data_IF_249866805690
#
_entry.id   IF_249866805690
#
_cell.length_a   1.000
_cell.length_b   1.000
_cell.length_c   1.000
_cell.angle_alpha   90.00
_cell.angle_beta   90.00
_cell.angle_gamma   90.00
#
_symmetry.space_group_name_H-M   'P 1'
#
loop_
_entity.id
_entity.type
_entity.pdbx_description
1 polymer ?
#
# COMPACT_ATOMS: atom_id res chain seq x y z
N UNK A 1 24.63 10.13 3.66
CA UNK A 1 23.38 10.52 2.80
C UNK A 1 22.12 9.29 3.58
N UNK A 2 21.32 9.75 3.19
CA UNK A 2 19.50 9.00 3.77
C UNK A 2 19.69 7.53 2.56
N UNK A 3 19.72 6.32 3.51
CA UNK A 3 19.48 5.04 3.16
C UNK A 3 17.71 5.14 2.50
N UNK A 4 17.38 4.78 1.59
CA UNK A 4 16.43 4.48 0.86
C UNK A 4 16.48 2.98 0.17
N UNK A 5 15.50 2.23 0.67
CA UNK A 5 15.28 0.74 -0.05
C UNK A 5 13.93 1.02 -0.81
N UNK A 6 14.22 0.70 -2.11
CA UNK A 6 12.67 0.29 -2.36
C UNK A 6 11.85 -0.94 -2.55
N UNK A 7 10.82 -1.94 -2.20
CA UNK A 7 10.50 -2.35 -2.25
C UNK A 7 9.31 -2.35 -3.64
N UNK A 8 9.41 -3.71 -4.37
CA UNK A 8 8.28 -3.67 -5.51
C UNK A 8 7.82 -5.12 -5.12
N UNK A 9 6.40 -5.48 -4.94
CA UNK A 9 5.91 -6.41 -4.84
C UNK A 9 5.04 -7.10 -6.15
N UNK A 10 5.44 -8.18 -6.99
CA UNK A 10 4.94 -8.95 -7.83
C UNK A 10 4.78 -10.16 -7.66
N UNK A 11 3.77 -10.61 -8.49
CA UNK A 11 2.46 -12.04 -8.96
C UNK A 11 2.25 -11.71 -10.17
N UNK A 12 2.85 -12.82 -11.10
CA UNK A 12 1.75 -13.06 -12.57
C UNK A 12 1.96 -11.64 -13.40
N UNK A 13 2.76 -10.59 -13.17
CA UNK A 13 2.64 -9.51 -14.04
C UNK A 13 4.37 -9.41 -14.62
N UNK A 14 4.27 -10.45 -15.42
CA UNK A 14 6.05 -9.93 -16.38
C UNK A 14 5.85 -9.21 -17.03
N UNK A 15 5.18 -8.97 -17.83
CA UNK A 15 4.24 -7.50 -18.89
C UNK A 15 4.50 -5.91 -18.30
N UNK A 16 4.17 -5.92 -16.85
CA UNK A 16 4.72 -4.38 -16.30
C UNK A 16 5.92 -4.16 -15.19
N UNK A 17 6.03 -5.61 -14.79
CA UNK A 17 6.80 -5.50 -14.09
C UNK A 17 8.40 -4.44 -14.50
N UNK A 18 9.13 -5.14 -15.32
CA UNK A 18 10.04 -4.46 -16.03
C UNK A 18 10.10 -2.99 -16.26
N UNK A 19 9.12 -2.35 -16.62
CA UNK A 19 8.89 -1.00 -16.39
C UNK A 19 8.63 -0.45 -14.89
N UNK A 20 8.34 -0.98 -14.12
CA UNK A 20 8.54 -0.47 -12.70
C UNK A 20 9.65 -0.17 -12.33
N UNK A 21 10.93 -1.64 -12.51
CA UNK A 21 11.94 -1.65 -12.11
C UNK A 21 12.70 -0.89 -12.87
N UNK A 22 12.56 -0.69 -14.19
CA UNK A 22 13.76 0.15 -14.74
C UNK A 22 13.04 2.25 -14.51
N UNK A 23 12.04 2.08 -13.86
CA UNK A 23 11.54 3.24 -13.65
C UNK A 23 12.52 3.83 -12.27
N UNK A 24 12.29 2.92 -11.23
CA UNK A 24 12.44 2.97 -10.08
C UNK A 24 14.21 2.69 -10.22
N UNK A 25 15.04 2.18 -11.03
CA UNK A 25 16.25 2.15 -11.01
C UNK A 25 17.00 3.93 -11.81
N UNK A 26 15.92 4.27 -12.97
CA UNK A 26 16.56 5.49 -12.92
C UNK A 26 15.85 6.80 -12.43
N UNK A 27 15.87 6.69 -11.39
CA UNK A 27 15.35 8.13 -10.28
C UNK A 27 16.54 9.20 -10.39
N UNK A 28 16.28 10.15 -10.30
CA UNK A 28 17.73 11.21 -10.20
C UNK A 28 18.09 10.88 -8.77
N UNK A 29 17.22 10.56 -7.92
CA UNK A 29 17.98 10.16 -6.49
C UNK A 29 17.40 8.71 -6.42
N UNK A 30 18.35 8.12 -6.78
CA UNK A 30 18.46 6.54 -6.93
C UNK A 30 18.30 5.85 -5.86
N UNK A 31 17.21 4.81 -5.66
CA UNK A 31 17.39 4.55 -4.47
C UNK A 31 18.31 3.39 -3.81
N UNK A 32 19.06 3.91 -2.68
CA UNK A 32 20.31 2.47 -2.62
C UNK A 32 19.99 1.22 -2.33
N UNK A 33 19.00 0.89 -2.53
CA UNK A 33 18.53 -0.75 -2.66
C UNK A 33 17.51 -0.71 -3.21
N UNK A 34 16.84 -2.21 -3.86
CA UNK A 34 15.46 -2.02 -4.63
C UNK A 34 15.10 -3.71 -5.18
N UNK A 35 14.73 -4.08 -3.64
CA UNK A 35 14.65 -5.14 -2.88
C UNK A 35 12.69 -5.64 -3.75
N UNK A 36 12.92 -6.92 -4.77
CA UNK A 36 11.63 -7.06 -5.66
C UNK A 36 11.09 -8.56 -4.96
N UNK A 37 10.10 -8.47 -4.80
CA UNK A 37 9.31 -10.05 -3.85
C UNK A 37 8.49 -10.56 -5.23
N UNK A 38 8.90 -11.86 -5.70
CA UNK A 38 8.50 -12.16 -6.43
C UNK A 38 7.30 -13.44 -5.69
N UNK A 39 5.84 -13.09 -6.00
CA UNK A 39 5.56 -13.75 -4.76
C UNK A 39 4.92 -15.42 -5.18
N UNK A 40 5.59 -15.89 -5.61
CA UNK A 40 5.39 -16.96 -5.64
C UNK A 40 5.13 -17.55 -7.48
N UNK A 41 5.31 -15.97 -8.61
CA UNK A 41 4.61 -16.28 -10.07
C UNK A 41 5.09 -17.26 -10.65
N UNK A 42 3.97 -17.63 -11.59
CA UNK A 42 3.91 -18.97 -12.19
C UNK A 42 4.04 -18.55 -14.14
N UNK A 43 4.04 -17.25 -14.29
CA UNK A 43 4.10 -16.52 -15.91
C UNK A 43 5.58 -16.20 -16.60
N UNK A 44 5.88 -15.62 -17.12
CA UNK A 44 7.15 -15.36 -17.29
C UNK A 44 8.03 -14.28 -16.67
N UNK A 45 7.76 -14.33 -15.42
CA UNK A 45 8.38 -13.13 -14.15
C UNK A 45 9.59 -13.64 -14.04
N UNK A 46 10.03 -14.95 -13.97
CA UNK A 46 11.30 -15.49 -13.49
C UNK A 46 12.13 -14.97 -14.64
N UNK A 47 12.07 -14.87 -15.88
CA UNK A 47 12.60 -14.19 -17.10
C UNK A 47 12.86 -12.90 -17.06
N UNK A 48 11.68 -12.18 -16.94
CA UNK A 48 11.65 -10.98 -16.39
C UNK A 48 13.15 -10.52 -15.56
N UNK A 49 12.93 -11.25 -14.13
CA UNK A 49 14.04 -10.90 -12.77
C UNK A 49 15.03 -11.26 -13.12
N UNK A 50 15.38 -12.23 -13.99
CA UNK A 50 16.58 -12.83 -14.93
C UNK A 50 17.98 -11.69 -15.34
N UNK A 51 17.05 -10.75 -15.87
CA UNK A 51 17.91 -9.34 -16.47
C UNK A 51 18.61 -8.40 -14.91
N UNK A 52 18.15 -8.80 -13.93
CA UNK A 52 18.22 -8.16 -12.37
C UNK A 52 19.23 -8.64 -11.87
N UNK A 53 18.99 -9.99 -11.83
CA UNK A 53 20.25 -10.95 -11.54
C UNK A 53 21.73 -10.58 -11.26
N UNK A 54 22.51 -10.04 -10.05
CA UNK A 54 23.82 -9.66 -10.18
C UNK A 54 23.95 -7.79 -10.35
N UNK A 55 22.93 -7.51 -10.50
CA UNK A 55 22.88 -5.92 -10.19
C UNK A 55 23.14 -5.41 -8.86
N UNK A 56 23.91 -4.82 -8.69
CA UNK A 56 24.48 -4.37 -7.12
C UNK A 56 23.53 -3.76 -6.11
N UNK A 57 22.38 -3.11 -6.98
CA UNK A 57 21.67 -2.23 -5.91
C UNK A 57 20.51 -3.32 -6.02
N UNK A 58 20.01 -4.31 -6.58
CA UNK A 58 19.23 -4.99 -6.51
C UNK A 58 18.93 -6.54 -5.77
N UNK A 59 17.86 -7.09 -5.26
CA UNK A 59 17.64 -8.34 -4.48
C UNK A 59 16.32 -9.01 -4.90
N UNK A 60 16.18 -10.23 -5.31
CA UNK A 60 14.85 -10.38 -5.82
C UNK A 60 14.66 -11.63 -4.42
N UNK A 61 13.61 -11.55 -3.97
CA UNK A 61 13.29 -12.19 -2.86
C UNK A 61 11.88 -13.41 -3.91
N UNK A 62 12.35 -14.81 -4.15
CA UNK A 62 11.28 -15.28 -4.33
C UNK A 62 11.02 -16.20 -3.68
N UNK A 63 9.06 -16.02 -3.68
CA UNK A 63 8.81 -16.26 -2.61
C UNK A 63 7.86 -18.35 -2.47
N UNK A 64 8.25 -19.23 -2.02
CA UNK A 64 7.57 -20.79 -2.32
C UNK A 64 5.98 -20.88 -2.60
N UNK A 65 5.64 -19.68 -2.02
CA UNK A 65 3.78 -19.51 -2.01
C UNK A 65 3.20 -18.47 -2.14
N UNK A 66 2.32 -17.82 -3.13
CA UNK A 66 1.91 -16.85 -2.64
C UNK A 66 1.22 -15.93 -1.62
N UNK A 67 1.55 -15.37 -0.98
CA UNK A 67 1.24 -14.78 0.37
C UNK A 67 0.15 -13.76 0.41
N UNK A 68 -0.36 -12.72 -0.71
CA UNK A 68 -1.15 -11.99 -1.16
C UNK A 68 -0.33 -10.97 -1.13
N UNK A 69 -0.36 -9.66 -1.75
CA UNK A 69 -0.03 -8.61 -1.43
C UNK A 69 0.54 -8.07 -0.16
N UNK A 70 -0.12 -7.72 0.84
CA UNK A 70 0.19 -8.13 2.05
C UNK A 70 1.42 -8.71 3.19
N UNK A 71 1.23 -9.80 2.58
CA UNK A 71 2.42 -10.59 2.69
C UNK A 71 3.98 -10.52 1.95
N UNK A 72 3.46 -9.76 0.94
CA UNK A 72 4.50 -9.76 -0.05
C UNK A 72 5.42 -8.55 0.31
N UNK A 73 4.33 -7.46 0.81
CA UNK A 73 5.20 -6.07 1.33
C UNK A 73 5.55 -6.12 2.49
N UNK A 74 5.19 -6.94 3.82
CA UNK A 74 5.71 -7.36 5.05
C UNK A 74 6.85 -7.83 4.96
N UNK A 75 7.21 -8.98 3.82
CA UNK A 75 8.58 -9.39 3.64
C UNK A 75 9.95 -8.76 2.88
N UNK A 76 9.16 -7.89 1.72
CA UNK A 76 9.69 -6.96 1.69
C UNK A 76 10.29 -5.81 2.56
N UNK A 77 9.45 -5.16 3.59
CA UNK A 77 9.81 -4.38 4.09
C UNK A 77 10.30 -4.67 5.31
N UNK A 78 10.28 -5.67 5.69
CA UNK A 78 11.13 -6.68 6.84
C UNK A 78 12.50 -7.08 6.35
N UNK A 79 13.06 -6.94 4.91
CA UNK A 79 14.11 -7.67 4.42
C UNK A 79 14.57 -5.66 4.73
N UNK A 80 13.99 -4.68 3.84
CA UNK A 80 14.65 -3.29 4.32
C UNK A 80 15.28 -2.91 5.29
N UNK A 81 14.41 -3.26 5.91
CA UNK A 81 14.86 -3.10 7.81
C UNK A 81 15.91 -3.40 8.04
N UNK A 82 15.71 -4.94 7.42
CA UNK A 82 17.27 -5.87 7.87
C UNK A 82 18.54 -5.14 7.66
N UNK A 83 18.67 -4.88 6.46
CA UNK A 83 19.39 -4.61 5.56
C UNK A 83 19.55 -2.71 5.93
N UNK A 84 19.19 -2.63 6.84
CA UNK A 84 19.09 -1.00 7.55
C UNK A 84 18.93 -0.02 6.53
N UNK A 85 18.23 -0.02 6.10
CA UNK A 85 17.23 1.32 5.54
C UNK A 85 16.66 2.25 6.07
N UNK A 86 16.96 3.55 6.01
CA UNK A 86 16.25 5.00 6.82
C UNK A 86 15.24 4.53 6.61
N UNK A 87 14.63 4.54 5.00
CA UNK A 87 13.66 4.62 4.62
C UNK A 87 13.14 3.75 3.45
N UNK A 88 11.85 2.92 3.64
CA UNK A 88 11.21 2.26 2.74
C UNK A 88 10.17 2.61 2.11
N UNK A 89 10.39 2.50 0.95
CA UNK A 89 9.79 2.79 -0.22
C UNK A 89 9.04 1.82 -0.97
N UNK A 90 7.48 1.45 -0.99
CA UNK A 90 7.07 0.75 -1.10
C UNK A 90 6.25 0.48 -2.27
N UNK A 91 6.09 0.26 -3.51
CA UNK A 91 4.82 -0.02 -4.48
C UNK A 91 4.54 -1.24 -5.10
N UNK A 92 3.40 -1.34 -5.71
CA UNK A 92 2.98 -2.56 -6.43
C UNK A 92 4.02 -2.72 -8.29
N UNK A 93 3.59 -3.83 -8.75
CA UNK A 93 4.43 -3.74 -10.25
C UNK A 93 3.95 -3.29 -11.10
N UNK A 94 2.73 -2.63 -11.23
CA UNK A 94 1.99 -2.11 -12.01
C UNK A 94 2.03 0.02 -11.81
N UNK A 95 3.20 0.33 -11.13
CA UNK A 95 2.96 1.12 -10.22
C UNK A 95 4.12 2.17 -11.43
N UNK A 96 4.02 2.92 -12.35
CA UNK A 96 5.12 3.46 -12.66
C UNK A 96 5.48 5.08 -12.57
N UNK A 97 6.65 4.94 -12.04
CA UNK A 97 7.01 6.37 -11.41
C UNK A 97 7.81 7.33 -12.52
N UNK A 98 7.21 8.80 -12.23
CA UNK A 98 8.07 10.09 -12.71
C UNK A 98 9.50 9.76 -12.58
N UNK A 99 10.17 10.40 -13.08
CA UNK A 99 12.40 10.63 -12.54
C UNK A 99 12.36 11.14 -11.40
N UNK A 100 11.65 11.96 -11.03
CA UNK A 100 11.82 12.93 -9.75
C UNK A 100 10.81 12.47 -8.32
N UNK A 101 10.23 11.08 -8.49
CA UNK A 101 8.85 10.66 -7.89
C UNK A 101 9.58 10.85 -6.04
N UNK A 102 10.87 9.46 -6.31
CA UNK A 102 11.65 9.38 -4.48
C UNK A 102 12.18 10.92 -4.12
N UNK A 103 13.04 11.67 -4.74
CA UNK A 103 12.98 12.85 -4.47
C UNK A 103 12.22 13.52 -3.65
N UNK A 104 11.23 14.07 -4.24
CA UNK A 104 10.14 14.64 -4.29
C UNK A 104 9.04 14.33 -2.63
N UNK A 105 9.40 12.88 -2.87
CA UNK A 105 8.83 12.33 -1.73
C UNK A 105 9.77 12.45 -0.16
N UNK A 106 10.62 12.55 -0.60
CA UNK A 106 11.88 12.76 0.51
C UNK A 106 11.84 14.34 0.66
N UNK A 107 12.09 15.44 -0.19
CA UNK A 107 11.95 16.91 -0.13
C UNK A 107 10.40 16.86 0.96
N UNK A 108 9.48 16.31 0.13
CA UNK A 108 8.18 16.67 0.62
C UNK A 108 7.71 16.53 2.38
N UNK A 109 8.23 15.07 2.94
CA UNK A 109 8.35 14.72 4.21
C UNK A 109 8.97 15.59 4.84
N UNK A 110 10.08 15.98 4.67
CA UNK A 110 10.98 16.86 5.52
C UNK A 110 10.82 18.25 5.72
N UNK A 111 10.13 18.68 4.26
CA UNK A 111 9.47 20.23 4.75
C UNK A 111 8.26 19.96 5.43
N UNK A 112 7.41 19.25 5.61
CA UNK A 112 6.52 18.64 6.65
C UNK A 112 6.67 18.38 7.96
N UNK A 113 7.62 17.82 8.32
CA UNK A 113 8.54 17.60 9.21
C UNK A 113 9.04 18.89 9.70
N UNK A 114 9.38 19.74 9.22
CA UNK A 114 9.95 20.69 9.46
C UNK A 114 9.18 21.80 9.90
N UNK A 115 8.01 22.20 9.06
CA UNK A 115 6.62 22.82 9.24
C UNK A 115 5.44 22.47 10.43
N UNK A 116 5.91 21.32 10.96
CA UNK A 116 4.74 20.57 11.53
C UNK A 116 5.66 20.29 12.73
N UNK A 117 6.65 20.52 12.88
CA UNK A 117 8.13 20.29 14.45
C UNK A 117 7.87 19.26 14.57
N UNK A 118 7.36 18.17 13.93
CA UNK A 118 6.98 16.78 14.49
C UNK A 118 7.43 15.86 13.22
N UNK A 119 7.77 14.53 13.61
CA UNK A 119 8.12 13.56 12.87
C UNK A 119 7.06 12.96 12.09
N UNK A 120 6.69 12.51 10.95
CA UNK A 120 5.59 12.05 10.28
C UNK A 120 5.59 10.21 10.07
N UNK A 121 4.98 10.05 10.11
CA UNK A 121 4.74 8.12 9.47
C UNK A 121 5.20 8.02 8.32
N UNK A 122 4.61 8.55 7.61
CA UNK A 122 4.74 7.70 6.49
C UNK A 122 4.82 9.66 5.11
N UNK A 123 4.80 9.16 3.73
CA UNK A 123 4.82 10.17 2.91
C UNK A 123 4.50 8.93 1.75
N UNK A 124 3.31 9.52 1.01
CA UNK A 124 2.73 9.22 -0.09
C UNK A 124 2.31 9.93 -1.29
N UNK A 125 2.54 9.16 -2.91
CA UNK A 125 2.82 10.03 -3.56
C UNK A 125 1.15 10.56 -4.69
N UNK A 126 0.94 11.19 -5.13
CA UNK A 126 -0.61 11.60 -6.01
C UNK A 126 -0.29 10.27 -7.07
N UNK A 127 -1.03 9.85 -7.06
CA UNK A 127 -1.58 8.38 -8.43
C UNK A 127 -2.32 9.11 -9.57
N UNK A 128 -2.19 8.76 -10.48
CA UNK A 128 -2.67 9.21 -11.44
C UNK A 128 -2.99 7.76 -12.33
N UNK A 129 -4.54 8.03 -13.02
CA UNK A 129 -4.15 6.29 -13.89
C UNK A 129 -3.85 7.12 -15.30
N UNK A 130 -3.91 5.71 -15.81
CA UNK A 130 -3.19 5.78 -17.26
C UNK A 130 -3.73 7.19 -18.19
N UNK A 131 -4.91 7.81 -17.74
CA UNK A 131 -4.69 9.11 -18.92
C UNK A 131 -4.68 10.22 -18.34
N UNK A 132 -4.04 10.42 -16.93
CA UNK A 132 -3.75 11.34 -16.38
C UNK A 132 -4.65 12.49 -15.08
N UNK A 133 -5.51 11.55 -15.07
CA UNK A 133 -6.71 11.43 -14.24
C UNK A 133 -6.17 11.25 -12.99
N UNK A 134 -6.73 11.65 -11.87
CA UNK A 134 -6.63 10.88 -10.58
C UNK A 134 -7.21 9.73 -10.76
N UNK A 135 -6.14 8.83 -9.51
CA UNK A 135 -7.02 7.38 -9.69
C UNK A 135 -7.55 7.33 -8.69
N UNK A 136 -9.02 6.72 -8.66
CA UNK A 136 -10.04 7.00 -7.67
C UNK A 136 -9.80 5.59 -6.32
N UNK A 137 -9.03 4.61 -7.14
CA UNK A 137 -8.96 3.85 -6.07
C UNK A 137 -7.69 3.94 -5.00
N UNK A 138 -6.78 4.71 -5.35
CA UNK A 138 -5.74 5.12 -4.55
C UNK A 138 -5.73 6.68 -4.33
N UNK A 139 -7.06 7.39 -4.46
CA UNK A 139 -7.21 8.75 -3.07
C UNK A 139 -6.73 9.02 -2.05
N UNK A 140 -6.22 9.51 -1.22
CA UNK A 140 -6.29 9.04 0.41
C UNK A 140 -7.36 10.07 1.11
N UNK A 141 -7.21 9.16 2.29
CA UNK A 141 -7.82 9.54 3.17
C UNK A 141 -7.67 10.68 3.50
N UNK A 142 -7.56 12.10 4.12
CA UNK A 142 -7.27 13.13 4.26
C UNK A 142 -7.86 13.19 6.01
N UNK A 143 -6.93 14.44 6.66
CA UNK A 143 -7.57 14.96 8.19
C UNK A 143 -8.13 15.88 7.65
N UNK A 144 -8.98 16.05 8.73
CA UNK A 144 -9.88 17.40 9.07
C UNK A 144 -9.05 18.50 8.66
N UNK A 145 -7.93 18.88 9.31
CA UNK A 145 -6.73 19.95 8.64
C UNK A 145 -6.45 19.47 7.45
N UNK A 146 -6.22 19.38 6.61
CA UNK A 146 -5.54 18.59 5.78
C UNK A 146 -4.85 19.20 4.62
N UNK A 147 -5.30 20.51 4.76
CA UNK A 147 -4.98 21.87 4.05
C UNK A 147 -3.79 22.83 4.76
N UNK A 148 -3.38 22.41 5.96
CA UNK A 148 -2.76 23.32 6.77
C UNK A 148 -1.20 23.37 6.13
N UNK A 149 -0.70 23.03 5.25
CA UNK A 149 1.06 22.71 4.85
C UNK A 149 0.52 23.94 3.30
N UNK A 150 -0.96 23.46 2.55
CA UNK A 150 -0.78 24.47 1.84
C UNK A 150 -0.89 25.71 2.25
N UNK A 151 -1.46 26.08 3.38
CA UNK A 151 -1.57 27.55 3.75
C UNK A 151 -0.49 27.82 3.78
N UNK A 152 0.44 27.23 4.67
CA UNK A 152 1.93 27.79 5.00
C UNK A 152 2.67 28.09 3.45
N UNK A 153 2.20 27.68 2.23
CA UNK A 153 2.83 27.64 0.76
C UNK A 153 3.58 26.46 0.58
N UNK A 154 3.60 25.26 1.35
CA UNK A 154 3.56 24.23 0.98
C UNK A 154 2.86 23.08 -0.09
N UNK A 155 3.48 22.54 -1.30
CA UNK A 155 2.75 21.41 -2.28
C UNK A 155 2.30 20.32 -1.26
N UNK A 156 2.23 20.39 0.19
CA UNK A 156 1.49 19.09 0.58
C UNK A 156 0.25 19.50 1.03
N UNK A 157 -0.53 18.01 1.61
CA UNK A 157 -1.53 17.91 2.12
C UNK A 157 -1.36 16.83 3.01
N UNK A 158 -2.17 17.02 4.32
CA UNK A 158 -2.23 15.85 5.57
C UNK A 158 -3.29 14.87 5.51
N UNK A 159 -2.64 13.59 5.58
CA UNK A 159 -3.17 12.21 5.20
C UNK A 159 -3.97 11.50 6.51
N UNK A 160 -4.81 10.36 6.21
CA UNK A 160 -4.66 9.53 7.38
C UNK A 160 -4.47 8.48 7.12
N UNK A 161 -4.57 7.91 5.88
CA UNK A 161 -4.63 6.90 5.07
C UNK A 161 -4.05 6.67 3.46
N UNK A 162 -3.28 5.98 3.18
CA UNK A 162 -3.19 5.34 2.19
C UNK A 162 -3.08 4.61 0.88
N UNK A 163 -3.34 4.60 -0.47
CA UNK A 163 -2.60 2.89 -0.67
C UNK A 163 -1.56 2.72 -0.54
N UNK A 164 -0.86 1.37 -1.00
CA UNK A 164 0.38 0.97 -0.85
C UNK A 164 1.36 0.69 -2.57
N UNK A 165 0.45 1.89 -3.44
CA UNK A 165 0.91 2.30 -4.69
C UNK A 165 1.68 3.57 -4.43
N UNK A 166 3.14 3.53 -4.36
CA UNK A 166 3.76 4.30 -3.69
C UNK A 166 4.07 5.30 -2.87
N UNK A 167 4.48 4.23 -1.35
CA UNK A 167 4.29 5.18 -0.29
C UNK A 167 5.55 4.77 0.63
N UNK A 168 6.01 5.96 1.14
CA UNK A 168 7.67 5.58 1.89
C UNK A 168 7.19 6.05 3.14
N UNK A 169 7.91 5.31 4.08
CA UNK A 169 7.75 4.92 5.27
C UNK A 169 9.16 4.77 6.01
N UNK A 170 9.80 6.02 6.88
CA UNK A 170 10.33 5.99 8.05
C UNK A 170 10.91 4.67 8.89
N UNK A 171 12.20 4.35 8.96
CA UNK A 171 12.95 3.08 9.85
C UNK A 171 11.65 3.29 11.57
N UNK A 172 11.49 4.34 11.68
CA UNK A 172 11.05 4.59 12.78
C UNK A 172 9.78 4.27 13.22
N UNK A 173 9.19 4.62 12.04
CA UNK A 173 7.19 4.14 11.98
C UNK A 173 7.59 2.18 12.28
N UNK A 174 8.40 1.75 11.28
CA UNK A 174 8.23 0.67 11.56
C UNK A 174 9.21 -0.09 12.64
N UNK A 175 9.90 0.13 13.18
CA UNK A 175 10.26 -0.04 14.77
C UNK A 175 9.08 0.25 15.56
N UNK A 176 8.15 1.07 15.47
CA UNK A 176 7.00 1.46 16.39
C UNK A 176 6.00 0.29 16.58
N UNK A 177 5.48 0.53 15.09
CA UNK A 177 4.37 0.42 14.65
C UNK A 177 4.34 -1.44 13.84
N UNK A 178 5.45 -2.02 13.77
CA UNK A 178 5.65 -3.27 13.00
C UNK A 178 5.41 -3.07 11.64
N UNK A 179 4.84 -4.39 10.61
CA UNK A 179 5.40 -4.79 9.62
C UNK A 179 3.76 -4.62 9.13
N UNK A 180 2.57 -4.02 7.85
CA UNK A 180 1.58 -4.96 7.87
C UNK A 180 0.83 -6.09 7.82
N UNK A 181 -0.33 -6.64 8.57
CA UNK A 181 -0.91 -7.69 8.70
C UNK A 181 -0.75 -8.62 7.63
N UNK A 182 0.19 -9.68 7.70
CA UNK A 182 0.28 -10.46 6.05
C UNK A 182 -0.60 -11.29 6.51
N UNK A 183 -1.73 -11.39 7.23
CA UNK A 183 -2.63 -12.35 7.01
C UNK A 183 -4.06 -11.62 6.53
N UNK A 184 -4.07 -10.52 6.21
CA UNK A 184 -4.98 -9.44 5.16
C UNK A 184 -5.02 -10.43 4.08
N UNK A 185 -3.75 -10.94 3.54
CA UNK A 185 -3.60 -11.12 2.30
C UNK A 185 -3.44 -10.46 0.88
N UNK A 186 -4.80 -9.54 0.70
CA UNK A 186 -5.45 -8.39 -0.03
C UNK A 186 -6.32 -7.65 0.28
N UNK A 187 -6.46 -6.29 0.01
CA UNK A 187 -7.33 -5.51 0.16
C UNK A 187 -7.39 -5.28 2.24
N UNK A 188 -7.52 -3.85 2.24
CA UNK A 188 -7.62 -3.05 3.71
C UNK A 188 -6.23 -3.27 3.96
N UNK A 189 -4.92 -3.90 3.59
CA UNK A 189 -4.25 -3.91 4.68
C UNK A 189 -3.47 -2.46 4.17
N UNK A 190 -3.28 -2.04 3.62
CA UNK A 190 -2.98 -0.89 3.36
C UNK A 190 -3.78 0.22 4.19
N UNK A 191 -5.13 0.27 4.15
CA UNK A 191 -5.79 0.92 5.14
C UNK A 191 -5.28 0.45 6.44
N UNK A 192 -5.73 -0.74 6.91
CA UNK A 192 -5.15 -1.07 8.30
C UNK A 192 -3.34 0.09 9.13
N UNK A 193 -2.46 -0.25 8.15
CA UNK A 193 -1.17 -0.04 8.39
C UNK A 193 -1.52 1.19 8.31
N UNK A 194 -1.92 1.94 7.40
CA UNK A 194 -1.69 3.42 7.23
C UNK A 194 -2.31 3.85 8.67
N UNK A 195 -3.82 3.69 8.86
CA UNK A 195 -4.31 3.88 9.76
C UNK A 195 -3.46 3.59 11.80
N UNK A 196 -2.89 2.62 11.58
CA UNK A 196 -2.36 2.23 12.52
C UNK A 196 -1.13 2.93 12.55
N UNK A 197 -0.15 2.99 11.78
CA UNK A 197 0.84 4.42 12.06
C UNK A 197 0.35 5.61 12.46
N UNK A 198 -0.68 5.96 11.58
CA UNK A 198 -1.12 7.86 12.24
C UNK A 198 -1.35 7.93 13.63
N UNK A 199 -1.90 6.77 14.31
CA UNK A 199 -1.79 7.18 15.78
C UNK A 199 -0.91 8.03 16.19
N UNK A 200 0.18 8.24 15.74
CA UNK A 200 1.56 9.21 16.23
C UNK A 200 1.88 10.64 15.77
N UNK A 201 1.20 10.59 14.32
CA UNK A 201 0.57 11.69 13.68
C UNK A 201 0.07 11.37 12.20
N UNK A 202 -0.40 12.97 11.95
CA UNK A 202 -0.57 12.64 10.43
C UNK A 202 0.60 11.54 9.50
N UNK A 203 0.03 11.59 8.22
CA UNK A 203 0.90 11.11 6.81
C UNK A 203 0.84 12.21 6.23
N UNK A 204 1.80 12.35 5.18
CA UNK A 204 2.02 13.69 3.89
C UNK A 204 1.31 12.67 2.39
N UNK A 205 0.79 13.34 1.77
CA UNK A 205 0.87 13.11 0.66
C UNK A 205 1.85 14.21 -0.29
N UNK A 206 2.63 14.26 -0.93
CA UNK A 206 3.81 14.96 -1.62
C UNK A 206 2.99 15.26 -3.31
N UNK A 207 2.66 16.55 -3.28
CA UNK A 207 1.71 16.85 -4.23
C UNK A 207 2.61 17.36 -5.75
N UNK A 208 3.85 17.18 -5.59
CA UNK A 208 5.12 17.38 -6.50
C UNK A 208 5.64 15.69 -6.87
N UNK A 209 5.04 14.81 -5.99
CA UNK A 209 5.39 13.35 -6.15
C UNK A 209 3.63 12.62 -6.94
N UNK A 210 4.70 12.24 -7.89
CA UNK A 210 3.40 11.61 -9.13
C UNK A 210 3.93 10.00 -9.41
N UNK A 211 3.14 9.25 -9.53
CA UNK A 211 3.22 8.27 -9.81
C UNK A 211 1.93 7.55 -10.96
N UNK A 212 2.21 6.56 -11.84
CA UNK A 212 0.63 6.29 -12.39
C UNK A 212 0.53 4.83 -12.37
N UNK A 213 -1.03 4.52 -12.05
CA UNK A 213 -0.81 3.02 -11.72
C UNK A 213 -1.93 2.39 -13.21
N UNK A 214 -1.27 1.77 -13.54
CA UNK A 214 -1.45 1.01 -15.21
C UNK A 214 -2.88 -0.20 -14.52
N UNK A 215 -4.01 0.77 -13.77
CA UNK A 215 -5.68 -0.05 -13.74
C UNK A 215 -6.26 -0.06 -15.44
N UNK A 216 -6.88 -1.58 -15.56
CA UNK A 216 -7.78 -1.35 -16.67
C UNK A 216 -8.99 -0.32 -16.61
N UNK A 217 -9.48 0.15 -15.43
CA UNK A 217 -10.74 0.88 -14.85
C UNK A 217 -10.35 1.86 -14.06
N UNK A 218 -10.58 2.97 -13.90
CA UNK A 218 -11.04 4.09 -12.90
C UNK A 218 -11.62 4.28 -12.02
N UNK A 219 -11.90 3.27 -10.96
CA UNK A 219 -13.03 3.09 -10.38
C UNK A 219 -12.55 2.70 -8.88
N UNK A 220 -13.07 3.44 -8.34
CA UNK A 220 -12.41 2.62 -6.63
C UNK A 220 -13.56 1.49 -6.47
N UNK A 221 -13.34 0.76 -5.08
CA UNK A 221 -13.96 -0.75 -4.53
C UNK A 221 -15.36 -0.76 -4.68
N UNK A 222 -16.54 -1.27 -5.08
CA UNK A 222 -17.89 -0.74 -4.88
C UNK A 222 -18.57 -1.83 -4.87
N UNK A 223 -19.39 -2.67 -3.37
CA UNK A 223 -19.43 -3.59 -3.55
C UNK A 223 -21.01 -4.17 -4.37
N UNK A 224 -21.60 -3.18 -5.39
CA UNK A 224 -22.44 -3.78 -6.37
C UNK A 224 -21.74 -4.33 -7.47
N UNK A 225 -20.23 -4.24 -7.72
CA UNK A 225 -19.82 -4.89 -8.96
C UNK A 225 -18.90 -6.45 -8.58
N UNK A 226 -19.65 -6.98 -7.69
CA UNK A 226 -19.18 -8.33 -6.91
C UNK A 226 -19.66 -9.32 -7.80
N UNK A 227 -18.95 -9.45 -8.55
CA UNK A 227 -18.94 -11.20 -10.23
C UNK A 227 -18.06 -12.25 -9.45
N UNK A 228 -18.51 -13.33 -10.40
CA UNK A 228 -17.73 -14.58 -9.97
C UNK A 228 -16.48 -14.34 -10.27
N UNK A 229 -15.71 -13.61 -11.02
CA UNK A 229 -13.80 -13.41 -11.34
C UNK A 229 -13.42 -12.43 -10.18
N UNK A 230 -13.97 -11.62 -10.01
CA UNK A 230 -13.56 -11.30 -8.44
C UNK A 230 -14.36 -11.45 -7.14
N UNK A 231 -15.09 -12.24 -6.33
CA UNK A 231 -15.66 -12.68 -5.44
C UNK A 231 -14.58 -13.03 -4.39
N UNK A 232 -13.35 -13.32 -4.87
CA UNK A 232 -12.23 -14.22 -3.63
C UNK A 232 -11.57 -12.59 -3.35
N UNK A 233 -11.39 -11.58 -3.92
CA UNK A 233 -10.92 -10.06 -3.72
C UNK A 233 -11.95 -9.99 -2.34
N UNK A 234 -13.19 -9.69 -2.78
CA UNK A 234 -14.23 -9.79 -1.75
C UNK A 234 -14.67 -10.12 -0.55
N UNK A 235 -14.03 -11.25 -0.55
CA UNK A 235 -14.06 -12.53 0.60
C UNK A 235 -12.90 -11.58 1.62
N UNK A 236 -11.51 -11.53 1.14
CA UNK A 236 -10.63 -10.86 1.84
C UNK A 236 -11.17 -9.86 2.40
N UNK A 237 -11.37 -8.15 1.59
CA UNK A 237 -11.70 -7.27 2.16
C UNK A 237 -12.72 -7.18 2.69
N UNK A 238 -13.80 -7.80 2.69
CA UNK A 238 -15.09 -7.88 3.91
C UNK A 238 -14.61 -8.34 5.12
N UNK A 239 -13.90 -9.16 5.17
CA UNK A 239 -13.39 -10.18 6.37
C UNK A 239 -12.13 -8.62 7.00
N UNK A 240 -11.41 -8.06 5.92
CA UNK A 240 -10.25 -7.57 7.03
C UNK A 240 -10.99 -6.06 7.17
N UNK A 241 -11.88 -5.41 6.54
CA UNK A 241 -12.51 -4.17 7.28
C UNK A 241 -13.73 -4.72 7.59
N UNK A 242 -14.10 -5.90 7.97
CA UNK A 242 -14.88 -6.21 9.62
C UNK A 242 -13.77 -6.03 10.59
N UNK A 243 -12.65 -6.68 10.58
CA UNK A 243 -11.65 -7.12 11.29
C UNK A 243 -11.40 -5.85 12.22
N UNK A 244 -10.91 -4.94 11.80
CA UNK A 244 -10.72 -3.33 11.88
C UNK A 244 -11.72 -2.66 11.94
N UNK A 245 -12.73 -2.49 11.43
CA UNK A 245 -13.92 -1.84 12.29
C UNK A 245 -14.36 -2.19 13.77
N UNK A 246 -13.82 -3.19 13.65
CA UNK A 246 -14.69 -3.99 14.75
C UNK A 246 -13.06 -4.01 16.00
N UNK A 247 -12.46 -3.99 15.68
CA UNK A 247 -11.13 -4.65 16.59
C UNK A 247 -10.55 -2.81 17.11
N UNK A 248 -10.19 -1.89 15.96
CA UNK A 248 -9.74 -0.59 16.16
C UNK A 248 -11.00 0.77 16.26
N UNK A 249 -12.11 0.43 15.74
CA UNK A 249 -12.69 1.37 15.99
C UNK A 249 -13.84 1.35 16.73
N UNK A 250 -15.06 1.34 16.50
CA UNK A 250 -16.26 0.58 17.36
C UNK A 250 -17.10 -0.57 16.78
N UNK A 251 -18.17 -1.21 17.44
CA UNK A 251 -18.99 -1.41 16.82
C UNK A 251 -20.08 -1.40 16.07
N UNK A 252 -20.03 0.41 16.24
CA UNK A 252 -20.91 0.79 15.44
C UNK A 252 -20.24 1.05 13.48
N UNK A 253 -19.09 1.35 13.83
CA UNK A 253 -18.48 0.86 12.73
C UNK A 253 -18.93 0.05 11.95
N UNK A 254 -18.01 -0.84 12.39
CA UNK A 254 -18.74 -2.18 12.13
C UNK A 254 -20.36 -2.69 11.39
N UNK A 255 -21.38 -2.23 12.18
CA UNK A 255 -22.62 -1.57 11.73
C UNK A 255 -22.36 -0.88 10.40
N UNK A 256 -22.08 0.43 11.02
CA UNK A 256 -22.08 1.26 9.46
C UNK A 256 -21.46 0.91 8.54
N UNK A 257 -20.79 -0.45 8.28
CA UNK A 257 -19.99 -1.17 7.05
C UNK A 257 -20.83 -2.33 6.50
N UNK A 258 -21.07 -2.97 7.55
CA UNK A 258 -22.22 -4.26 7.38
C UNK A 258 -23.69 -3.23 6.72
N UNK A 259 -24.11 -2.48 6.82
CA UNK A 259 -25.23 -1.86 6.41
C UNK A 259 -24.86 -1.43 4.90
N UNK A 260 -23.28 -0.61 5.00
CA UNK A 260 -22.83 0.05 3.46
C UNK A 260 -22.80 -1.87 2.57
N UNK A 261 -22.07 -2.45 2.66
CA UNK A 261 -22.01 -3.87 2.15
C UNK A 261 -23.53 -4.55 1.30
N UNK A 262 -24.16 -4.28 2.64
CA UNK A 262 -25.43 -5.15 2.09
C UNK A 262 -26.23 -4.11 1.32
N UNK A 263 -26.26 -2.79 1.06
CA UNK A 263 -27.10 -1.69 0.84
C UNK A 263 -26.33 -2.13 -0.91
N UNK A 264 -24.94 -2.42 -0.86
CA UNK A 264 -24.06 -2.44 -2.52
C UNK A 264 -24.65 -3.69 -2.85
N UNK A 265 -24.43 -4.97 -2.16
CA UNK A 265 -25.03 -5.99 -2.40
C UNK A 265 -26.09 -6.25 -3.46
N UNK A 266 -27.10 -5.54 -2.83
CA UNK A 266 -28.27 -5.28 -3.18
C UNK A 266 -28.50 -4.48 -4.53
N UNK A 267 -28.03 -3.01 -4.65
CA UNK A 267 -27.94 -2.43 -5.26
C UNK A 267 -27.34 -3.38 -7.17
N UNK A 268 -26.15 -4.04 -6.75
CA UNK A 268 -25.85 -4.63 -7.84
C UNK A 268 -26.43 -5.74 -7.83
N UNK A 269 -27.47 -6.34 -7.28
CA UNK A 269 -28.54 -7.42 -7.61
C UNK A 269 -27.93 -8.57 -7.28
N UNK A 270 -26.45 -8.47 -6.87
CA UNK A 270 -25.37 -9.67 -6.63
C UNK A 270 -26.35 -11.16 -6.01
N UNK A 271 -26.18 -12.30 -6.40
CA UNK A 271 -27.14 -13.37 -5.84
C UNK A 271 -26.88 -13.92 -4.66
N UNK A 272 -28.03 -14.25 -4.08
CA UNK A 272 -28.61 -14.41 -2.66
C UNK A 272 -27.65 -15.23 -1.93
N UNK A 273 -26.81 -16.36 -2.75
CA UNK A 273 -25.86 -16.90 -2.13
C UNK A 273 -24.43 -16.73 -2.12
N UNK A 274 -24.10 -15.67 -2.87
CA UNK A 274 -23.16 -15.01 -2.27
C UNK A 274 -23.02 -13.81 -1.54
N UNK A 275 -24.16 -12.89 -1.52
CA UNK A 275 -24.28 -12.02 0.24
C UNK A 275 -24.27 -13.11 1.27
N UNK A 276 -24.53 -14.62 1.13
CA UNK A 276 -24.30 -15.40 2.40
C UNK A 276 -23.26 -15.38 2.58
N UNK A 277 -22.69 -16.01 1.77
CA UNK A 277 -20.55 -15.96 1.94
C UNK A 277 -20.36 -14.95 2.11
N UNK A 278 -20.30 -13.48 1.83
CA UNK A 278 -19.60 -12.31 2.38
C UNK A 278 -20.20 -11.66 3.80
N UNK A 279 -21.68 -12.23 3.81
CA UNK A 279 -22.10 -12.45 5.57
C UNK A 279 -21.01 -13.26 6.58
N UNK A 280 -20.82 -14.67 6.12
CA UNK A 280 -19.97 -15.06 6.67
C UNK A 280 -18.43 -14.54 6.78
N UNK A 281 -18.06 -14.18 5.78
CA UNK A 281 -16.52 -13.38 5.65
C UNK A 281 -16.49 -12.19 6.79
N UNK A 282 -17.91 -11.84 6.59
CA UNK A 282 -18.21 -10.41 7.81
C UNK A 282 -18.21 -10.76 9.14
N UNK A 283 -18.86 -11.85 9.10
CA UNK A 283 -18.63 -12.28 11.11
C UNK A 283 -17.41 -13.10 11.15
N UNK A 284 -16.75 -13.87 10.03
CA UNK A 284 -15.18 -14.31 9.97
C UNK A 284 -14.64 -13.16 10.56
N UNK A 285 -14.53 -11.96 10.31
CA UNK A 285 -13.71 -10.80 10.55
C UNK A 285 -13.52 -10.31 11.84
N UNK A 286 -15.43 -10.36 12.85
CA UNK A 286 -15.43 -9.70 13.83
C UNK A 286 -14.44 -10.44 14.75
N UNK A 287 -14.24 -12.14 14.59
CA UNK A 287 -13.67 -13.21 15.34
C UNK A 287 -11.40 -12.54 15.02
N UNK A 288 -11.64 -12.57 13.76
CA UNK A 288 -10.15 -12.55 13.07
C UNK A 288 -9.74 -10.80 13.48
N UNK A 289 -8.48 -11.17 14.38
CA UNK A 289 -7.74 -9.76 14.96
C UNK A 289 -6.17 -10.09 14.71
N UNK A 290 -5.56 -10.27 13.34
CA UNK A 290 -4.20 -10.55 13.53
C UNK A 290 -3.50 -9.42 14.18
N UNK A 291 -1.87 -9.86 14.76
CA UNK A 291 -1.19 -8.62 15.27
C UNK A 291 -0.20 -8.61 14.40
N UNK A 292 0.16 -6.88 14.42
CA UNK A 292 1.70 -7.04 13.71
C UNK A 292 2.48 -7.55 14.05
N UNK A 293 3.33 -8.35 13.11
CA UNK A 293 5.01 -8.51 13.47
C UNK A 293 5.48 -7.29 13.04
N UNK A 294 7.17 -7.65 13.89
CA UNK A 294 8.15 -6.88 13.80
C UNK A 294 9.47 -7.22 13.26
N UNK A 295 10.26 -6.35 12.61
CA UNK A 295 11.47 -7.00 11.79
C UNK A 295 12.49 -7.53 13.11
N UNK A 296 13.36 -8.35 12.56
CA UNK A 296 14.16 -8.35 13.43
C UNK A 296 15.46 -7.38 13.32
N UNK A 297 15.62 -7.00 14.69
CA UNK A 297 16.95 -6.09 14.59
C UNK A 297 18.20 -6.50 14.34
N UNK A 298 19.01 -6.28 13.53
CA UNK A 298 20.36 -6.96 13.30
C UNK A 298 21.20 -6.06 14.41
N UNK A 299 21.68 -6.63 15.41
CA UNK A 299 22.35 -5.98 16.39
C UNK A 299 23.69 -6.07 15.93
#
# INVERSE_FOLDING_TARGET
>A
MTNVAAVIVTYNRADKLAKVVEGVLAQDRPADQVIIVDNASTDDTAGVLGRYEGHPSVEILRLTENTGGAGGFATGMSRAYERGAEFVWIMDDDCYTDLDTLRELLDGLSAAEADMGIRLPFACSVVRWSNGDICEMNNPETTWDWGRLLVHGQPNVLVQACSFVSVMFPRWAITQFGLPLSEYFIWFDDQEYTRRITASGPGVQCLKSTVTHDLGVNRGVNFADVNASNLWKFTYGVRNEASYRWHHEDPFAAARFAQRLFTGLRQGKVPWRVRVQLAKKFAEGIRFDPKPAFPRTVL
#
